data_IF_996590079449
#
_entry.id   IF_996590079449
#
_cell.length_a   1.000
_cell.length_b   1.000
_cell.length_c   1.000
_cell.angle_alpha   90.00
_cell.angle_beta   90.00
_cell.angle_gamma   90.00
#
_symmetry.space_group_name_H-M   'P 1'
#
loop_
_entity.id
_entity.type
_entity.pdbx_description
1 polymer ?
#
# COMPACT_ATOMS: atom_id res chain seq x y z
N UNK A 1 32.42 -35.46 -37.81
CA UNK A 1 30.61 -35.85 -38.11
C UNK A 1 29.71 -35.01 -37.06
N UNK A 2 29.63 -34.23 -37.11
CA UNK A 2 28.35 -33.01 -36.01
C UNK A 2 27.23 -32.91 -36.55
N UNK A 3 26.09 -33.35 -35.83
CA UNK A 3 25.18 -33.12 -36.51
C UNK A 3 24.53 -31.85 -36.13
N UNK A 4 23.93 -30.87 -37.12
CA UNK A 4 23.37 -29.68 -37.22
C UNK A 4 22.04 -29.54 -36.50
N UNK A 5 22.12 -28.45 -35.77
CA UNK A 5 20.72 -28.44 -34.90
C UNK A 5 19.57 -27.74 -35.27
N UNK A 6 18.23 -27.97 -35.82
CA UNK A 6 17.16 -27.34 -35.94
C UNK A 6 16.95 -25.86 -35.90
N UNK A 7 16.80 -25.37 -37.16
CA UNK A 7 16.40 -23.61 -37.11
C UNK A 7 15.29 -23.43 -37.47
N UNK A 8 14.82 -22.70 -36.34
CA UNK A 8 13.46 -22.31 -35.68
C UNK A 8 12.88 -21.59 -36.67
N UNK A 9 11.68 -21.79 -37.03
CA UNK A 9 10.68 -20.47 -37.87
C UNK A 9 10.61 -19.24 -37.80
N UNK A 10 11.04 -18.11 -38.52
CA UNK A 10 9.58 -17.13 -38.42
C UNK A 10 8.56 -17.39 -38.39
N UNK A 11 7.79 -16.55 -37.34
CA UNK A 11 6.33 -16.77 -37.92
C UNK A 11 5.96 -14.82 -37.63
N UNK A 12 5.31 -14.37 -38.28
CA UNK A 12 4.70 -12.74 -38.57
C UNK A 12 4.00 -12.06 -37.37
N UNK A 13 4.03 -10.85 -37.53
CA UNK A 13 3.45 -9.89 -36.81
C UNK A 13 2.05 -10.05 -36.60
N UNK A 14 1.56 -9.89 -35.24
CA UNK A 14 0.11 -9.78 -35.25
C UNK A 14 0.02 -7.88 -34.48
N UNK A 15 -0.30 -6.70 -35.52
CA UNK A 15 -0.15 -5.54 -34.78
C UNK A 15 -2.52 -5.91 -34.09
N UNK A 16 -1.77 -5.05 -32.85
CA UNK A 16 -3.06 -5.06 -32.08
C UNK A 16 -3.57 -3.50 -32.52
N UNK A 17 -4.90 -3.40 -33.12
CA UNK A 17 -5.90 -2.45 -33.71
C UNK A 17 -6.42 -1.81 -32.04
N UNK A 18 -5.78 -0.38 -32.62
CA UNK A 18 -6.84 0.90 -31.66
C UNK A 18 -8.25 0.21 -31.93
N UNK A 19 -9.34 0.21 -30.93
CA UNK A 19 -10.66 0.05 -30.86
C UNK A 19 -10.98 1.49 -30.76
N UNK A 20 -12.19 2.05 -32.11
CA UNK A 20 -12.43 2.96 -31.65
C UNK A 20 -12.98 3.22 -30.25
N UNK A 21 -13.43 4.18 -29.26
CA UNK A 21 -14.14 4.56 -28.35
C UNK A 21 -16.01 4.42 -28.72
N UNK A 22 -16.60 3.35 -27.60
CA UNK A 22 -17.68 2.76 -28.03
C UNK A 22 -18.58 4.22 -26.98
N UNK A 23 -19.58 5.23 -27.67
CA UNK A 23 -20.31 6.03 -27.24
C UNK A 23 -21.19 5.14 -25.89
N UNK A 24 -21.14 5.16 -24.49
CA UNK A 24 -21.98 4.66 -23.80
C UNK A 24 -22.88 6.22 -23.40
N UNK A 25 -23.81 5.93 -23.33
CA UNK A 25 -25.18 6.37 -23.36
C UNK A 25 -25.41 6.65 -21.47
N UNK A 26 -25.44 7.94 -21.47
CA UNK A 26 -25.65 8.28 -20.22
C UNK A 26 -27.06 7.79 -19.34
N UNK A 27 -27.06 7.01 -19.25
CA UNK A 27 -28.31 6.50 -18.61
C UNK A 27 -28.17 6.77 -16.86
N UNK A 28 -29.25 8.15 -16.47
CA UNK A 28 -29.05 8.67 -15.44
C UNK A 28 -29.21 7.36 -14.08
N UNK A 29 -28.61 6.76 -13.35
CA UNK A 29 -28.57 5.93 -12.03
C UNK A 29 -28.67 6.92 -11.13
N UNK A 30 -30.27 7.64 -10.41
CA UNK A 30 -30.48 8.05 -9.67
C UNK A 30 -30.38 6.75 -8.53
N UNK A 31 -29.41 6.51 -7.98
CA UNK A 31 -29.24 6.01 -6.69
C UNK A 31 -27.03 5.89 -6.17
N UNK A 32 -27.69 7.06 -5.25
CA UNK A 32 -26.01 7.31 -4.62
C UNK A 32 -25.66 5.91 -3.92
N UNK A 33 -25.04 4.84 -4.59
CA UNK A 33 -24.17 4.09 -3.74
C UNK A 33 -23.47 4.51 -2.76
N UNK A 34 -23.95 4.18 -1.53
CA UNK A 34 -23.14 4.39 -0.50
C UNK A 34 -21.80 3.71 -1.00
N UNK A 35 -20.36 4.53 -0.46
CA UNK A 35 -19.04 4.00 -0.56
C UNK A 35 -19.65 2.26 -0.23
N UNK A 36 -18.70 1.07 -0.89
CA UNK A 36 -18.67 -0.24 -0.13
C UNK A 36 -18.12 -0.12 1.09
N UNK A 37 -18.41 -0.38 1.93
CA UNK A 37 -17.08 -0.47 3.17
C UNK A 37 -16.31 -0.68 3.68
N UNK A 38 -15.34 0.53 3.66
CA UNK A 38 -13.94 -0.04 3.67
C UNK A 38 -13.31 -0.91 4.36
N UNK A 39 -12.71 -1.65 3.58
CA UNK A 39 -12.41 -2.81 4.00
C UNK A 39 -11.41 -2.72 5.37
N UNK A 40 -11.67 -3.61 6.22
CA UNK A 40 -11.08 -3.54 7.37
C UNK A 40 -9.23 -4.06 7.05
N UNK A 41 -8.59 -3.33 8.35
CA UNK A 41 -7.36 -3.87 7.85
C UNK A 41 -7.38 -5.76 7.73
N UNK A 42 -8.42 -6.27 8.80
CA UNK A 42 -7.88 -7.59 8.77
C UNK A 42 -8.26 -8.64 7.10
N UNK A 43 -8.81 -7.97 6.50
CA UNK A 43 -9.90 -7.93 5.25
C UNK A 43 -8.73 -7.77 4.49
N UNK A 44 -8.24 -6.90 4.48
CA UNK A 44 -7.03 -6.21 3.94
C UNK A 44 -6.26 -7.42 3.03
N UNK A 45 -5.08 -7.58 4.69
CA UNK A 45 -4.23 -8.61 4.55
C UNK A 45 -5.11 -10.12 4.28
N UNK A 46 -5.82 -10.38 4.58
CA UNK A 46 -6.80 -11.45 4.12
C UNK A 46 -6.29 -11.28 2.27
N UNK A 47 -7.03 -10.50 1.97
CA UNK A 47 -6.43 -10.54 0.21
C UNK A 47 -5.33 -10.32 0.10
N UNK A 48 -4.55 -9.77 0.49
CA UNK A 48 -2.74 -9.44 0.24
C UNK A 48 -2.44 -10.98 0.07
N UNK A 49 -2.85 -11.97 1.26
CA UNK A 49 -2.51 -13.09 1.49
C UNK A 49 -3.13 -14.10 0.42
N UNK A 50 -3.89 -13.95 0.05
CA UNK A 50 -4.67 -14.91 -1.11
C UNK A 50 -3.69 -14.24 -2.80
N UNK A 51 -3.11 -13.66 -2.27
CA UNK A 51 -2.80 -13.08 -3.71
C UNK A 51 -3.55 -11.95 -5.11
N UNK A 52 -4.41 -11.02 -3.85
CA UNK A 52 -5.14 -10.59 -4.77
C UNK A 52 -4.31 -8.81 -4.63
N UNK A 53 -3.86 -8.85 -6.38
CA UNK A 53 -3.32 -7.27 -6.07
C UNK A 53 -3.72 -5.97 -5.55
N UNK A 54 -2.87 -5.40 -5.12
CA UNK A 54 -3.32 -3.83 -4.22
C UNK A 54 -2.78 -2.95 -5.03
N UNK A 55 -3.31 -1.73 -5.68
CA UNK A 55 -2.65 -0.81 -6.00
C UNK A 55 -2.06 0.47 -4.80
N UNK A 56 -0.88 0.85 -4.60
CA UNK A 56 -0.54 1.59 -3.55
C UNK A 56 0.35 2.90 -4.29
N UNK A 57 0.48 4.10 -3.49
CA UNK A 57 1.22 5.14 -3.69
C UNK A 57 2.37 5.79 -2.71
N UNK A 58 3.03 5.87 -3.03
CA UNK A 58 4.25 6.64 -1.89
C UNK A 58 3.28 8.28 -1.74
N UNK A 59 3.74 8.59 -0.93
CA UNK A 59 2.77 10.03 -0.39
C UNK A 59 4.31 10.71 0.07
N UNK A 60 5.31 11.32 -0.86
CA UNK A 60 6.36 11.68 -0.49
C UNK A 60 6.09 13.28 -0.25
N UNK A 61 4.59 13.95 -0.85
CA UNK A 61 4.73 15.55 -0.45
C UNK A 61 4.68 16.03 1.05
N UNK A 62 4.62 15.11 1.83
CA UNK A 62 4.73 15.64 2.93
C UNK A 62 3.11 16.28 3.13
N UNK A 63 1.73 16.71 2.92
CA UNK A 63 0.98 17.08 2.91
C UNK A 63 -0.09 16.23 3.16
N UNK A 64 -0.89 16.68 4.74
CA UNK A 64 -1.58 16.51 4.58
C UNK A 64 -3.44 16.62 3.61
N UNK A 65 -3.35 17.36 3.03
CA UNK A 65 -4.17 17.66 1.59
C UNK A 65 -4.29 16.98 0.56
N UNK A 66 -2.78 16.90 0.11
CA UNK A 66 -2.48 16.16 -0.94
C UNK A 66 -2.73 14.42 -0.52
N UNK A 67 -2.61 13.98 0.71
CA UNK A 67 -2.92 12.93 1.60
C UNK A 67 -4.43 12.50 1.08
N UNK A 68 -5.50 13.21 1.43
CA UNK A 68 -7.04 13.25 1.67
C UNK A 68 -6.90 13.14 -0.03
N UNK A 69 -6.70 13.87 -0.55
CA UNK A 69 -6.97 13.94 -2.17
C UNK A 69 -6.84 12.49 -2.55
N UNK A 70 -5.50 11.98 -2.46
CA UNK A 70 -5.25 10.94 -3.12
C UNK A 70 -6.02 9.55 -2.73
N UNK A 71 -6.20 9.81 -1.20
CA UNK A 71 -7.38 8.41 -0.78
C UNK A 71 -8.53 8.37 -1.53
N UNK A 72 -8.63 9.38 -1.48
CA UNK A 72 -10.54 9.05 -2.75
C UNK A 72 -10.25 8.83 -3.84
N UNK A 73 -8.67 8.68 -4.65
CA UNK A 73 -8.88 8.74 -6.08
C UNK A 73 -8.23 7.02 -6.11
N UNK A 74 -8.93 6.16 -5.68
CA UNK A 74 -9.08 4.77 -5.81
C UNK A 74 -8.10 4.04 -5.36
N UNK A 75 -7.05 4.44 -4.70
CA UNK A 75 -5.89 3.37 -4.48
C UNK A 75 -6.34 2.53 -3.07
N UNK A 76 -5.80 1.31 -3.06
CA UNK A 76 -6.23 0.41 -2.06
C UNK A 76 -5.13 0.59 -0.90
N UNK A 77 -3.96 1.61 -1.02
CA UNK A 77 -3.23 2.23 0.23
C UNK A 77 -2.38 3.10 -0.10
N UNK A 78 -1.99 4.01 0.79
CA UNK A 78 -1.03 5.20 0.88
C UNK A 78 0.14 5.41 1.40
N UNK A 79 1.40 5.35 1.43
CA UNK A 79 2.19 4.93 2.30
C UNK A 79 2.63 6.68 2.69
N UNK A 80 2.82 6.90 3.83
CA UNK A 80 3.39 7.99 4.44
C UNK A 80 4.69 8.08 4.89
N UNK A 81 5.76 8.24 4.45
CA UNK A 81 7.32 8.15 4.68
C UNK A 81 7.67 9.30 5.37
N UNK A 82 8.30 8.47 6.60
CA UNK A 82 9.09 8.90 8.05
C UNK A 82 10.10 8.64 7.68
N UNK A 83 10.92 7.64 6.64
CA UNK A 83 12.57 7.84 6.54
C UNK A 83 13.19 8.70 5.76
N UNK A 84 12.74 9.24 4.88
CA UNK A 84 12.76 10.30 4.46
C UNK A 84 11.95 11.87 4.14
N UNK A 85 12.76 13.14 4.63
CA UNK A 85 11.88 14.19 4.42
C UNK A 85 11.72 14.99 5.92
N UNK A 86 11.26 15.69 6.19
CA UNK A 86 10.75 16.94 7.36
C UNK A 86 9.54 16.08 8.02
N UNK A 87 9.24 14.98 8.61
CA UNK A 87 8.28 14.26 8.66
C UNK A 87 8.34 14.42 10.44
N UNK A 88 6.95 14.93 11.17
CA UNK A 88 7.07 14.59 12.63
C UNK A 88 5.63 13.96 12.95
N UNK A 89 5.47 13.56 14.29
CA UNK A 89 4.46 12.52 14.85
C UNK A 89 2.70 13.27 14.53
N UNK A 90 2.47 14.62 14.91
CA UNK A 90 1.68 15.72 14.36
C UNK A 90 1.12 15.69 12.65
N UNK A 91 1.97 15.69 12.20
CA UNK A 91 1.69 15.98 10.51
C UNK A 91 1.75 14.59 10.04
N UNK A 92 2.43 13.07 10.47
CA UNK A 92 2.02 12.33 10.45
C UNK A 92 0.69 11.68 10.89
N UNK A 93 0.46 12.01 11.95
CA UNK A 93 -1.15 12.01 12.48
C UNK A 93 -2.51 12.24 11.41
N UNK A 94 -2.05 13.80 11.03
CA UNK A 94 -2.54 14.78 9.85
C UNK A 94 -3.15 14.18 8.77
N UNK A 95 -1.72 13.31 8.21
CA UNK A 95 -1.80 12.42 6.96
C UNK A 95 -2.79 10.92 7.16
N UNK A 96 -2.65 10.57 7.90
CA UNK A 96 -3.26 8.93 8.66
C UNK A 96 -4.65 9.68 8.66
N UNK A 97 -4.61 10.40 9.44
CA UNK A 97 -6.52 10.43 9.42
C UNK A 97 -7.09 11.20 8.49
N UNK A 98 -6.22 11.76 7.39
CA UNK A 98 -6.98 12.22 5.83
C UNK A 98 -7.17 11.07 4.60
N UNK A 99 -6.40 9.86 5.16
CA UNK A 99 -5.94 9.09 4.26
C UNK A 99 -6.84 7.58 4.86
N UNK A 100 -7.14 7.60 6.27
CA UNK A 100 -8.73 6.85 6.94
C UNK A 100 -9.95 7.69 6.16
N UNK A 101 -10.08 8.90 6.01
CA UNK A 101 -11.11 9.59 5.45
C UNK A 101 -11.73 9.29 4.14
N UNK A 102 -10.58 8.32 3.49
CA UNK A 102 -10.52 8.47 1.84
C UNK A 102 -10.84 7.16 1.56
N UNK A 103 -10.98 6.08 2.40
CA UNK A 103 -11.04 4.83 2.40
C UNK A 103 -9.35 3.85 2.00
N UNK A 104 -8.78 4.26 1.26
CA UNK A 104 -7.26 3.60 1.00
C UNK A 104 -6.59 3.60 2.39
N UNK A 105 -5.78 2.18 2.52
CA UNK A 105 -4.98 1.74 3.79
C UNK A 105 -4.15 3.04 4.23
N UNK A 106 -3.55 3.13 5.46
CA UNK A 106 -2.50 4.35 5.75
C UNK A 106 -1.46 3.37 5.58
N UNK A 107 -0.40 3.34 5.35
CA UNK A 107 0.94 2.19 5.85
C UNK A 107 1.82 3.07 6.00
N UNK A 108 2.81 3.14 6.79
CA UNK A 108 4.07 3.98 7.00
C UNK A 108 5.25 3.57 6.94
N UNK A 109 6.38 4.21 6.52
CA UNK A 109 7.39 3.11 5.80
C UNK A 109 8.38 4.33 7.18
N UNK A 110 8.69 3.55 8.36
CA UNK A 110 9.49 3.53 8.97
C UNK A 110 11.45 3.60 9.40
N UNK A 111 12.08 4.01 10.02
CA UNK A 111 13.41 4.37 9.76
C UNK A 111 14.15 3.03 9.87
N UNK A 112 13.80 1.80 10.46
CA UNK A 112 14.32 0.65 10.24
C UNK A 112 13.77 -0.54 11.03
N UNK A 113 14.15 -1.32 11.12
CA UNK A 113 14.13 -2.87 11.98
C UNK A 113 14.18 -2.68 13.65
N UNK A 114 15.24 -1.94 13.72
CA UNK A 114 15.31 -1.28 14.91
C UNK A 114 14.85 0.07 16.00
N UNK A 115 14.04 0.39 15.07
CA UNK A 115 12.92 2.07 14.98
C UNK A 115 11.80 1.29 15.76
N UNK A 116 12.10 1.20 17.19
CA UNK A 116 10.68 0.55 17.95
C UNK A 116 10.09 2.00 18.24
N UNK A 117 10.77 2.80 18.28
CA UNK A 117 9.74 4.26 18.90
C UNK A 117 9.32 4.55 17.25
N UNK A 118 9.32 4.49 16.54
CA UNK A 118 8.84 5.06 15.16
C UNK A 118 7.39 3.85 14.31
N UNK A 119 7.83 2.62 14.85
CA UNK A 119 6.80 1.91 14.41
C UNK A 119 5.80 1.82 15.39
N UNK A 120 6.25 1.51 16.73
CA UNK A 120 5.35 2.26 17.81
C UNK A 120 4.37 3.71 17.91
N UNK A 121 4.81 4.24 17.46
CA UNK A 121 4.30 5.44 16.82
C UNK A 121 3.00 5.61 16.07
N UNK A 122 4.09 4.78 15.04
CA UNK A 122 2.63 4.91 13.33
C UNK A 122 1.63 4.23 13.81
N UNK A 123 1.57 2.98 14.47
CA UNK A 123 1.00 1.89 14.83
C UNK A 123 -0.02 2.71 15.81
N UNK A 124 0.18 3.62 16.82
CA UNK A 124 -0.49 4.02 17.87
C UNK A 124 -1.59 5.60 17.38
N UNK A 125 -0.85 6.32 15.64
CA UNK A 125 -1.19 7.05 15.29
C UNK A 125 -2.58 7.22 14.56
N UNK A 126 -2.63 5.24 14.63
CA UNK A 126 -3.70 4.63 13.32
C UNK A 126 -3.40 4.03 12.09
N UNK A 127 -2.55 3.94 11.78
CA UNK A 127 -1.85 2.97 10.63
C UNK A 127 -2.27 1.86 10.52
N UNK A 128 -2.74 1.52 9.13
CA UNK A 128 -3.50 -0.12 9.55
C UNK A 128 -2.01 -1.09 9.10
N UNK A 129 -0.77 -0.28 8.85
CA UNK A 129 0.78 -1.25 8.67
C UNK A 129 1.60 -0.46 8.38
N UNK A 130 3.20 -1.23 8.63
CA UNK A 130 4.08 -0.50 8.38
C UNK A 130 4.85 -1.12 7.28
N UNK A 131 5.67 -0.56 6.57
CA UNK A 131 7.19 -0.72 5.86
C UNK A 131 8.29 -0.53 6.70
N UNK A 132 8.82 -2.04 6.70
CA UNK A 132 10.27 -2.28 7.47
C UNK A 132 11.33 -1.78 6.30
N UNK A 133 11.72 -1.09 5.98
CA UNK A 133 13.31 -1.14 5.46
C UNK A 133 14.52 -1.93 5.62
N UNK A 134 15.16 -2.08 4.53
CA UNK A 134 16.70 -2.81 4.87
C UNK A 134 16.55 -3.88 5.76
N UNK A 135 15.55 -4.88 5.96
CA UNK A 135 15.67 -6.25 6.21
C UNK A 135 16.45 -7.08 5.19
N UNK A 136 17.61 -7.66 5.91
CA UNK A 136 18.88 -8.58 5.07
C UNK A 136 18.45 -9.82 6.29
N UNK A 137 18.04 -9.86 7.35
CA UNK A 137 17.95 -11.10 8.06
C UNK A 137 16.65 -11.52 8.23
N UNK A 138 16.53 -12.94 8.57
CA UNK A 138 15.32 -13.23 9.29
C UNK A 138 14.82 -12.98 11.13
N UNK A 139 15.94 -12.66 11.58
CA UNK A 139 16.02 -11.82 12.76
C UNK A 139 15.96 -10.34 12.88
N UNK A 140 16.10 -9.70 12.01
CA UNK A 140 15.96 -8.30 11.56
C UNK A 140 14.18 -8.25 11.62
N UNK A 141 13.79 -8.85 10.52
CA UNK A 141 12.40 -9.01 10.37
C UNK A 141 11.54 -9.93 11.88
N UNK A 142 11.85 -10.77 12.58
CA UNK A 142 11.48 -10.50 13.75
C UNK A 142 11.71 -9.99 14.81
N UNK A 143 12.26 -9.14 15.16
CA UNK A 143 12.42 -7.96 15.72
C UNK A 143 11.33 -7.28 15.44
N UNK A 144 11.75 -6.39 14.11
CA UNK A 144 10.42 -5.48 13.24
C UNK A 144 9.46 -6.06 13.79
N UNK A 145 9.10 -7.24 13.65
CA UNK A 145 7.54 -8.46 13.85
C UNK A 145 7.12 -8.00 15.00
N UNK A 146 7.96 -8.31 16.35
CA UNK A 146 7.55 -7.99 17.92
C UNK A 146 7.43 -6.59 17.98
N UNK A 147 7.68 -5.29 17.10
CA UNK A 147 7.64 -4.15 17.64
C UNK A 147 5.80 -3.93 17.55
N UNK A 148 5.18 -4.86 16.35
CA UNK A 148 3.83 -4.94 16.21
C UNK A 148 2.72 -5.43 16.82
N UNK A 149 3.60 -5.92 17.92
CA UNK A 149 2.69 -7.40 18.84
C UNK A 149 2.64 -6.27 20.00
N UNK A 150 1.48 -6.55 20.79
CA UNK A 150 1.35 -6.45 22.21
C UNK A 150 2.08 -7.34 22.80
N UNK A 151 2.17 -7.49 24.18
CA UNK A 151 2.89 -8.45 25.30
C UNK A 151 2.63 -9.79 24.80
N UNK A 152 3.30 -10.98 25.96
CA UNK A 152 2.94 -12.40 25.56
C UNK A 152 3.35 -12.51 24.21
N UNK A 153 3.20 -11.83 23.14
CA UNK A 153 3.48 -11.82 21.89
C UNK A 153 4.46 -11.81 20.97
N UNK A 154 4.73 -10.46 21.49
CA UNK A 154 6.08 -8.93 20.84
C UNK A 154 5.96 -7.97 21.90
N UNK A 155 6.72 -6.95 21.34
CA UNK A 155 7.36 -5.85 22.66
C UNK A 155 6.55 -4.60 22.30
N UNK A 156 5.60 -4.08 21.53
CA UNK A 156 4.39 -3.07 21.48
C UNK A 156 4.18 -2.87 23.13
N UNK A 157 4.52 -1.50 23.49
CA UNK A 157 3.68 -1.05 24.44
C UNK A 157 2.41 -1.30 24.57
N UNK A 158 1.75 -0.84 25.86
CA UNK A 158 0.57 -0.96 25.87
C UNK A 158 0.59 0.59 26.40
#
# INVERSE_FOLDING_TARGET
MKNPRPRASRKAASFVTLNPISTHSLQSTSGGTMPDPALTSGEFKKQLRAGTPKMGLFVNSHSPTVAEQLAHSGYDWLLVDTQHGPMNYEKLSAMLSGIANGGAKSMVRVGGYDDRPGIQQALDLGADGVLVPYINTADEARQAVSCTKYPTVGTRSV
#
